data_IF_609994405316
#
_entry.id   IF_609994405316
#
_cell.length_a   1.000
_cell.length_b   1.000
_cell.length_c   1.000
_cell.angle_alpha   90.00
_cell.angle_beta   90.00
_cell.angle_gamma   90.00
#
_symmetry.space_group_name_H-M   'P 1'
#
loop_
_entity.id
_entity.type
_entity.pdbx_description
1 polymer ?
#
# COMPACT_ATOMS: atom_id res chain seq x y z
N UNK A 1 -39.15 -11.65 40.31
CA UNK A 1 -38.66 -11.65 39.00
C UNK A 1 -38.10 -13.17 38.67
N UNK A 2 -39.54 -13.70 37.00
CA UNK A 2 -39.52 -15.64 37.10
C UNK A 2 -38.63 -15.32 36.04
N UNK A 3 -37.03 -16.16 36.24
CA UNK A 3 -36.74 -16.80 34.97
C UNK A 3 -37.44 -17.97 34.43
N UNK A 4 -37.50 -17.21 33.32
CA UNK A 4 -38.12 -18.09 32.21
C UNK A 4 -36.99 -18.77 31.31
N UNK A 5 -36.88 -19.98 31.91
CA UNK A 5 -35.76 -20.93 31.58
C UNK A 5 -36.52 -21.90 30.30
N UNK A 6 -36.30 -21.20 28.96
CA UNK A 6 -36.43 -22.09 27.56
C UNK A 6 -35.96 -23.23 28.39
N UNK A 7 -37.18 -24.79 28.60
CA UNK A 7 -36.77 -25.68 28.75
C UNK A 7 -36.94 -26.42 27.61
N UNK A 8 -35.73 -26.43 26.96
CA UNK A 8 -35.46 -27.08 25.59
C UNK A 8 -35.73 -29.06 26.40
N UNK A 9 -36.42 -29.30 25.02
CA UNK A 9 -36.59 -30.86 24.91
C UNK A 9 -35.46 -32.17 24.82
N UNK A 10 -35.36 -32.80 25.51
CA UNK A 10 -34.40 -33.77 25.50
C UNK A 10 -34.00 -33.69 23.75
N UNK A 11 -34.53 -33.96 23.15
CA UNK A 11 -34.31 -34.02 21.43
C UNK A 11 -33.70 -32.95 21.07
N UNK A 12 -34.22 -31.91 21.56
CA UNK A 12 -33.40 -30.48 20.76
C UNK A 12 -31.75 -30.37 21.44
N UNK A 13 -31.37 -30.91 22.96
CA UNK A 13 -30.69 -30.81 23.38
C UNK A 13 -29.33 -31.80 23.07
N UNK A 14 -29.90 -32.96 22.39
CA UNK A 14 -29.25 -34.21 22.22
C UNK A 14 -28.60 -33.63 20.51
N UNK A 15 -29.43 -33.23 19.62
CA UNK A 15 -29.41 -32.73 18.26
C UNK A 15 -28.26 -31.16 18.58
N UNK A 16 -28.83 -30.53 19.49
CA UNK A 16 -27.64 -29.46 19.88
C UNK A 16 -26.18 -30.12 20.36
N UNK A 17 -26.14 -30.91 20.59
CA UNK A 17 -25.03 -31.78 21.13
C UNK A 17 -24.20 -32.53 20.08
N UNK A 18 -25.03 -32.93 19.28
CA UNK A 18 -24.77 -33.74 18.01
C UNK A 18 -23.79 -32.46 17.06
N UNK A 19 -24.86 -31.36 16.82
CA UNK A 19 -24.32 -30.55 16.01
C UNK A 19 -22.78 -29.70 16.44
N UNK A 20 -22.78 -29.57 17.79
CA UNK A 20 -21.53 -29.12 18.18
C UNK A 20 -20.13 -30.20 18.70
N UNK A 21 -20.94 -32.00 18.30
CA UNK A 21 -19.70 -32.94 18.46
C UNK A 21 -18.93 -33.05 16.75
N UNK A 22 -20.13 -32.51 15.63
CA UNK A 22 -19.93 -32.65 14.60
C UNK A 22 -18.77 -31.05 13.97
N UNK A 23 -19.24 -30.19 14.38
CA UNK A 23 -18.43 -28.98 14.87
C UNK A 23 -16.71 -28.79 15.57
N UNK A 24 -16.81 -30.10 16.29
CA UNK A 24 -15.55 -30.12 17.02
C UNK A 24 -14.54 -31.19 16.25
N UNK A 25 -15.21 -32.06 15.43
CA UNK A 25 -14.51 -32.56 14.88
C UNK A 25 -13.30 -32.18 13.12
N UNK A 26 -13.69 -30.27 13.20
CA UNK A 26 -12.97 -29.94 11.94
C UNK A 26 -11.64 -29.94 12.86
N UNK A 27 -10.31 -30.38 11.83
CA UNK A 27 -9.28 -30.27 12.42
C UNK A 27 -8.68 -29.09 12.54
N UNK A 28 -9.20 -28.26 11.97
CA UNK A 28 -8.73 -26.91 12.08
C UNK A 28 -9.42 -25.73 12.06
N UNK A 29 -8.79 -25.43 13.33
CA UNK A 29 -9.28 -23.94 13.86
C UNK A 29 -8.51 -22.47 13.22
N UNK A 30 -9.48 -21.94 12.32
CA UNK A 30 -8.92 -21.07 11.33
C UNK A 30 -8.61 -20.06 12.46
N UNK A 31 -7.80 -19.30 13.25
CA UNK A 31 -7.53 -18.39 14.06
C UNK A 31 -7.33 -17.21 12.80
N UNK A 32 -7.68 -15.29 12.73
CA UNK A 32 -7.38 -15.07 12.38
C UNK A 32 -5.83 -14.41 13.07
N UNK A 33 -5.09 -14.00 11.89
CA UNK A 33 -3.76 -13.88 12.34
C UNK A 33 -3.94 -12.61 13.51
N UNK A 34 -2.86 -12.77 14.56
CA UNK A 34 -2.80 -11.49 15.33
C UNK A 34 -1.78 -10.45 14.78
N UNK A 35 -2.00 -9.68 15.42
CA UNK A 35 -1.94 -7.71 14.44
C UNK A 35 -0.06 -8.04 14.78
N UNK A 36 0.42 -8.46 16.12
CA UNK A 36 1.66 -9.03 15.84
C UNK A 36 2.16 -10.10 14.47
N UNK A 37 1.50 -10.91 14.08
CA UNK A 37 2.09 -11.93 12.91
C UNK A 37 2.11 -10.86 12.07
N UNK A 38 1.11 -10.12 11.40
CA UNK A 38 1.13 -9.37 10.37
C UNK A 38 2.22 -8.15 10.52
N UNK A 39 2.53 -7.46 12.11
CA UNK A 39 3.26 -6.30 11.60
C UNK A 39 4.88 -7.10 11.98
N UNK A 40 4.73 -8.49 11.84
CA UNK A 40 6.10 -9.13 11.58
C UNK A 40 6.32 -9.72 10.42
N UNK A 41 5.10 -10.04 9.53
CA UNK A 41 5.64 -10.29 8.09
C UNK A 41 6.10 -8.32 7.33
N UNK A 42 5.02 -7.58 7.78
CA UNK A 42 5.44 -6.55 7.47
C UNK A 42 6.92 -6.00 7.17
N UNK A 43 7.72 -6.14 8.38
CA UNK A 43 9.03 -6.24 8.71
C UNK A 43 9.69 -6.97 7.73
N UNK A 44 9.51 -8.31 7.71
CA UNK A 44 10.41 -9.42 7.22
C UNK A 44 10.64 -8.68 5.95
N UNK A 45 9.38 -8.11 5.26
CA UNK A 45 8.96 -7.80 3.98
C UNK A 45 9.83 -6.83 2.99
N UNK A 46 9.51 -5.38 4.16
CA UNK A 46 10.80 -4.24 4.24
C UNK A 46 12.22 -4.35 4.39
N UNK A 47 12.16 -5.38 5.41
CA UNK A 47 14.00 -5.65 5.62
C UNK A 47 14.59 -6.26 4.50
N UNK A 48 13.89 -7.15 3.59
CA UNK A 48 14.54 -7.74 2.30
C UNK A 48 14.59 -6.45 1.27
N UNK A 49 14.12 -5.23 1.22
CA UNK A 49 14.06 -4.31 0.07
C UNK A 49 15.15 -3.43 1.04
N UNK A 50 15.26 -3.56 1.94
CA UNK A 50 16.50 -2.76 2.92
C UNK A 50 17.83 -3.42 2.52
N UNK A 51 17.60 -4.94 2.34
CA UNK A 51 18.36 -6.01 2.22
C UNK A 51 19.40 -5.71 0.76
N UNK A 52 18.31 -5.73 0.16
CA UNK A 52 18.71 -5.34 -1.89
C UNK A 52 19.45 -4.46 -1.93
N UNK A 53 18.81 -3.18 -1.10
CA UNK A 53 19.88 -1.73 -0.68
C UNK A 53 21.48 -1.90 -0.27
N UNK A 54 21.71 -2.55 0.83
CA UNK A 54 23.16 -3.08 1.33
C UNK A 54 23.67 -3.60 -0.53
N UNK A 55 22.90 -4.86 -0.53
CA UNK A 55 23.57 -5.78 -1.61
C UNK A 55 23.58 -4.79 -3.19
N UNK A 56 23.30 -4.17 -3.24
CA UNK A 56 23.08 -3.26 -4.33
C UNK A 56 24.30 -2.21 -4.46
N UNK A 57 24.50 -2.13 -2.71
CA UNK A 57 25.74 -0.85 -2.81
C UNK A 57 24.99 0.34 -2.41
N UNK A 58 24.22 0.75 -2.30
CA UNK A 58 23.23 1.92 -2.00
C UNK A 58 23.14 2.33 -0.76
N UNK A 59 24.59 2.49 -0.49
CA UNK A 59 24.87 3.31 1.00
C UNK A 59 24.12 4.54 1.78
N UNK A 60 24.22 5.27 1.01
CA UNK A 60 23.49 6.43 1.12
C UNK A 60 21.80 6.49 1.48
N UNK A 61 21.52 5.45 0.59
CA UNK A 61 19.84 4.93 0.30
C UNK A 61 19.61 4.29 2.02
N UNK A 62 20.55 3.28 2.61
CA UNK A 62 20.67 2.41 3.62
C UNK A 62 20.84 3.79 4.83
N UNK A 63 22.14 4.71 4.74
CA UNK A 63 22.02 5.80 5.63
C UNK A 63 20.49 6.03 6.02
N UNK A 64 19.71 6.78 4.85
CA UNK A 64 18.83 7.50 5.32
C UNK A 64 17.92 7.06 5.63
N UNK A 65 17.39 5.18 5.43
CA UNK A 65 16.19 4.85 5.84
C UNK A 65 16.82 3.90 7.65
N UNK A 66 17.72 3.76 7.92
CA UNK A 66 18.55 3.70 9.07
C UNK A 66 18.18 4.91 10.05
N UNK A 67 18.45 5.95 9.90
CA UNK A 67 18.38 7.40 9.90
C UNK A 67 16.31 7.38 10.47
N UNK A 68 15.73 7.28 9.34
CA UNK A 68 14.29 7.14 9.60
C UNK A 68 13.88 6.51 10.72
N UNK A 69 14.44 5.19 10.50
CA UNK A 69 14.28 4.25 11.32
C UNK A 69 14.70 4.51 12.95
N UNK A 70 15.94 4.67 13.27
CA UNK A 70 15.76 5.59 13.89
C UNK A 70 15.11 6.29 15.27
N UNK A 71 14.82 7.78 13.69
CA UNK A 71 13.67 8.52 14.48
C UNK A 71 12.51 7.87 14.61
N UNK A 72 12.32 6.98 14.55
CA UNK A 72 10.56 6.21 14.55
C UNK A 72 10.92 6.00 15.69
N UNK A 73 11.75 4.79 15.76
CA UNK A 73 11.98 4.27 17.47
C UNK A 73 12.18 5.15 18.60
N UNK A 74 12.77 6.08 18.32
CA UNK A 74 13.02 7.57 19.29
C UNK A 74 11.66 7.47 19.57
N UNK A 75 10.84 8.18 18.71
CA UNK A 75 9.36 8.46 18.75
C UNK A 75 8.51 7.59 19.55
N UNK A 76 8.77 6.36 19.58
CA UNK A 76 8.28 4.92 20.24
C UNK A 76 8.87 4.79 21.59
N UNK A 77 10.23 5.37 22.08
CA UNK A 77 10.69 5.23 23.04
C UNK A 77 9.65 6.34 23.55
N UNK A 78 9.59 7.63 23.32
CA UNK A 78 9.51 8.52 24.15
C UNK A 78 7.91 8.65 24.60
N UNK A 79 7.03 8.22 23.44
CA UNK A 79 5.60 8.13 23.51
C UNK A 79 5.51 6.66 24.52
N UNK A 80 6.31 6.12 24.82
CA UNK A 80 6.51 4.88 26.06
C UNK A 80 6.33 4.77 27.57
N UNK A 81 7.54 6.24 27.53
CA UNK A 81 7.84 6.82 28.48
C UNK A 81 6.67 7.56 28.99
N UNK A 82 5.76 8.52 28.33
CA UNK A 82 4.91 8.99 28.02
C UNK A 82 3.14 8.39 28.83
N UNK A 83 3.20 7.40 27.96
CA UNK A 83 1.79 6.72 28.07
C UNK A 83 1.73 5.34 28.90
N UNK A 84 2.94 4.64 28.34
CA UNK A 84 2.84 2.97 28.87
C UNK A 84 2.23 2.06 27.87
N UNK A 85 2.46 2.46 26.47
CA UNK A 85 1.85 1.69 25.56
C UNK A 85 2.05 -0.17 25.10
N UNK A 86 1.41 -0.71 24.53
CA UNK A 86 1.90 -2.07 23.97
C UNK A 86 2.73 -2.34 23.12
N UNK A 87 3.44 -3.59 23.08
CA UNK A 87 4.48 -3.72 22.50
C UNK A 87 4.11 -3.82 20.84
N UNK A 88 2.75 -4.17 20.43
CA UNK A 88 2.46 -4.35 19.18
C UNK A 88 2.74 -3.16 18.61
N UNK A 89 2.20 -1.39 19.49
CA UNK A 89 2.42 -0.63 18.82
C UNK A 89 3.58 0.16 18.25
N UNK A 90 4.89 -0.63 18.81
CA UNK A 90 6.16 -0.26 18.41
C UNK A 90 6.33 -0.90 17.22
N UNK A 91 6.05 -2.13 17.04
CA UNK A 91 6.16 -2.77 15.33
C UNK A 91 5.50 -1.51 14.49
N UNK A 92 4.25 -1.39 14.58
CA UNK A 92 3.62 -0.51 13.98
C UNK A 92 4.23 0.25 13.82
N UNK A 93 5.14 1.17 14.46
CA UNK A 93 5.87 2.30 14.05
C UNK A 93 7.14 2.47 13.75
N UNK A 94 7.99 0.88 14.04
CA UNK A 94 9.19 0.34 13.32
C UNK A 94 8.28 0.53 11.68
N UNK A 95 7.58 -0.19 11.26
CA UNK A 95 7.46 -0.41 9.73
C UNK A 95 7.14 1.12 9.64
N UNK A 96 6.11 2.02 9.93
CA UNK A 96 6.29 3.58 9.34
C UNK A 96 7.48 3.79 8.95
N UNK A 97 8.59 3.88 9.79
CA UNK A 97 10.33 4.39 10.28
C UNK A 97 10.17 3.69 8.63
N UNK A 98 10.05 2.43 8.34
CA UNK A 98 10.91 2.00 7.89
C UNK A 98 10.49 2.34 6.15
N UNK A 99 9.09 2.59 6.09
CA UNK A 99 8.45 2.91 4.72
C UNK A 99 8.92 4.38 4.67
N UNK A 100 8.92 5.13 5.94
CA UNK A 100 9.26 7.11 5.59
C UNK A 100 10.82 6.42 4.97
N UNK A 101 11.50 5.96 5.51
CA UNK A 101 12.85 5.84 4.70
C UNK A 101 13.14 5.67 3.43
N UNK A 102 12.31 4.64 2.99
CA UNK A 102 12.38 3.99 1.72
C UNK A 102 11.29 4.97 0.79
N UNK A 103 10.85 6.06 1.17
CA UNK A 103 10.23 6.86 0.30
C UNK A 103 11.03 8.20 0.18
N UNK A 104 12.12 8.46 1.02
CA UNK A 104 12.96 9.35 1.13
C UNK A 104 13.89 9.27 0.09
N UNK A 105 14.03 9.84 -1.09
CA UNK A 105 15.17 10.19 -1.79
C UNK A 105 16.71 10.05 -1.40
N UNK A 106 17.58 9.11 -2.04
CA UNK A 106 19.30 8.78 -1.22
C UNK A 106 20.20 10.08 -1.36
N UNK A 107 20.07 11.30 -2.14
CA UNK A 107 20.09 12.74 -2.26
C UNK A 107 19.89 13.42 -0.53
N UNK A 108 18.79 12.65 0.28
CA UNK A 108 18.70 13.64 1.16
C UNK A 108 19.20 14.21 2.11
N UNK A 109 19.26 14.76 3.24
CA UNK A 109 20.39 14.66 4.66
C UNK A 109 19.88 13.80 5.54
N UNK A 110 20.71 13.15 6.08
CA UNK A 110 20.24 12.17 6.85
C UNK A 110 19.71 12.71 8.25
N UNK A 111 20.22 13.98 8.50
CA UNK A 111 19.81 14.27 9.94
C UNK A 111 18.47 15.04 10.35
N UNK A 112 18.06 15.65 9.03
CA UNK A 112 16.56 16.26 8.94
C UNK A 112 15.20 15.16 8.67
N UNK A 113 15.76 14.33 8.11
CA UNK A 113 15.21 12.61 8.19
C UNK A 113 14.85 12.09 8.89
N UNK A 114 16.06 11.91 10.12
CA UNK A 114 16.04 11.49 11.58
C UNK A 114 14.22 12.44 12.60
N UNK A 115 14.82 13.61 12.49
CA UNK A 115 13.53 14.68 12.63
C UNK A 115 12.26 14.54 12.38
N UNK A 116 11.84 14.62 10.72
CA UNK A 116 10.80 14.34 10.66
C UNK A 116 9.79 13.28 10.70
N UNK A 117 10.75 11.88 10.70
CA UNK A 117 10.25 10.54 10.95
C UNK A 117 9.84 10.84 12.84
N UNK A 118 10.88 11.24 13.94
CA UNK A 118 10.47 11.43 14.81
C UNK A 118 9.48 12.13 15.13
N UNK A 119 9.42 13.49 14.66
CA UNK A 119 8.10 14.25 14.81
C UNK A 119 6.99 13.97 13.83
N UNK A 120 6.79 13.43 13.25
CA UNK A 120 5.63 13.38 12.58
C UNK A 120 4.92 11.75 13.49
N UNK A 121 5.58 11.46 13.77
CA UNK A 121 5.02 10.20 14.23
C UNK A 121 4.96 10.13 15.67
N UNK A 122 5.99 10.80 16.63
CA UNK A 122 5.64 11.25 17.84
C UNK A 122 3.95 12.19 17.76
N UNK A 123 3.94 13.21 17.01
CA UNK A 123 3.01 13.91 17.21
C UNK A 123 1.66 13.34 16.74
N UNK A 124 1.84 12.45 15.78
CA UNK A 124 0.71 11.09 15.53
C UNK A 124 -0.05 10.52 16.80
N UNK A 125 0.92 10.31 17.70
CA UNK A 125 0.83 9.42 18.81
C UNK A 125 -0.02 10.63 20.36
N UNK A 126 0.50 11.38 19.90
CA UNK A 126 0.14 12.58 21.17
C UNK A 126 -1.04 13.24 21.05
N UNK A 127 -1.45 13.39 19.61
CA UNK A 127 -2.93 14.27 19.19
C UNK A 127 -3.84 13.40 18.92
N UNK A 128 -3.49 12.20 18.07
CA UNK A 128 -4.83 10.93 17.51
C UNK A 128 -5.04 10.02 18.86
N UNK A 129 -4.33 9.95 19.54
CA UNK A 129 -4.87 9.02 20.45
C UNK A 129 -5.65 9.31 21.95
N UNK A 130 -6.82 10.01 21.46
CA UNK A 130 -7.87 10.17 22.10
C UNK A 130 -8.93 9.26 22.25
N UNK A 131 -8.67 8.15 21.24
CA UNK A 131 -9.33 7.22 21.19
C UNK A 131 -10.14 6.97 19.54
N UNK A 132 -9.43 8.01 19.12
CA UNK A 132 -10.01 8.01 17.16
C UNK A 132 -8.96 6.97 16.47
N UNK A 133 -9.52 6.27 15.44
CA UNK A 133 -9.03 5.28 14.83
C UNK A 133 -8.17 6.40 13.93
N UNK A 134 -6.49 6.06 13.42
CA UNK A 134 -5.56 6.42 12.98
C UNK A 134 -6.25 6.33 11.69
N UNK A 135 -7.30 7.96 11.19
CA UNK A 135 -7.70 7.82 9.69
C UNK A 135 -6.81 7.76 8.53
N UNK A 136 -5.77 8.58 9.13
CA UNK A 136 -4.43 9.72 8.10
C UNK A 136 -3.43 8.50 8.11
N UNK A 137 -2.53 7.72 7.27
CA UNK A 137 -1.55 7.32 6.79
C UNK A 137 -0.22 8.50 7.00
N UNK A 138 0.10 7.98 7.84
CA UNK A 138 1.63 9.05 8.71
C UNK A 138 2.50 8.77 8.27
N UNK A 139 3.05 7.75 7.18
CA UNK A 139 4.29 7.36 6.36
C UNK A 139 4.29 8.32 5.08
N UNK A 140 2.76 8.59 4.86
CA UNK A 140 2.60 9.77 3.26
C UNK A 140 2.28 10.89 3.74
N UNK A 141 1.62 11.02 5.12
CA UNK A 141 2.28 12.65 5.78
C UNK A 141 3.61 12.91 5.96
N UNK A 142 4.39 12.04 6.41
CA UNK A 142 5.44 12.29 6.95
C UNK A 142 6.54 12.56 5.36
N UNK A 143 6.34 11.83 4.06
CA UNK A 143 7.27 11.99 2.53
C UNK A 143 6.57 13.09 2.15
N UNK A 144 4.98 13.73 2.27
CA UNK A 144 5.17 15.38 2.00
C UNK A 144 5.79 16.45 2.74
N UNK A 145 5.73 15.89 4.38
CA UNK A 145 6.38 17.01 5.01
C UNK A 145 7.72 17.02 4.69
N UNK A 146 8.58 15.85 3.83
CA UNK A 146 10.09 15.44 3.63
C UNK A 146 10.20 16.45 1.91
N UNK A 147 9.35 16.34 1.57
CA UNK A 147 9.01 16.99 -0.05
C UNK A 147 9.03 18.40 0.28
N UNK A 148 8.17 18.99 1.13
CA UNK A 148 7.93 20.15 1.89
C UNK A 148 9.18 21.32 2.17
N UNK A 149 10.07 20.29 3.06
CA UNK A 149 11.11 20.98 3.55
C UNK A 149 12.26 20.67 2.52
N UNK A 150 12.50 19.50 1.86
CA UNK A 150 13.53 19.59 0.60
C UNK A 150 13.30 19.14 -0.67
N UNK A 151 12.29 20.39 -1.33
CA UNK A 151 12.05 20.01 -2.53
C UNK A 151 12.99 19.55 -3.51
N UNK A 152 14.14 20.26 -3.56
CA UNK A 152 15.66 20.26 -4.61
C UNK A 152 16.23 18.66 -4.39
N UNK A 153 15.72 17.97 -3.38
CA UNK A 153 16.69 16.50 -3.26
C UNK A 153 15.71 15.61 -3.53
N UNK A 154 14.69 15.71 -3.85
CA UNK A 154 13.48 15.10 -5.11
C UNK A 154 13.65 15.53 -6.26
N UNK A 155 13.91 13.76 -6.89
CA UNK A 155 14.46 13.79 -8.13
C UNK A 155 12.91 14.73 -8.90
N UNK A 156 13.37 15.26 -10.49
CA UNK A 156 11.99 15.69 -11.58
C UNK A 156 11.40 14.69 -11.95
N UNK A 157 10.61 15.42 -12.29
CA UNK A 157 9.15 13.87 -13.19
C UNK A 157 10.31 12.84 -14.43
N UNK A 158 10.17 11.99 -14.44
CA UNK A 158 11.13 11.03 -15.26
C UNK A 158 10.41 11.02 -16.55
N UNK A 159 9.06 11.51 -16.73
CA UNK A 159 8.87 11.84 -18.14
C UNK A 159 8.38 13.24 -18.55
N UNK A 160 8.60 13.68 -19.79
CA UNK A 160 8.56 15.10 -20.16
C UNK A 160 6.99 14.74 -20.85
N UNK A 161 6.75 16.69 -21.28
CA UNK A 161 5.32 16.16 -21.85
C UNK A 161 5.63 15.72 -23.59
N UNK A 162 6.94 15.86 -24.24
CA UNK A 162 7.12 15.09 -25.43
C UNK A 162 7.17 13.64 -25.32
N UNK A 163 7.91 13.44 -24.39
CA UNK A 163 7.90 11.63 -23.74
C UNK A 163 6.52 11.33 -23.59
N UNK A 164 5.91 11.99 -23.26
CA UNK A 164 4.34 11.33 -23.05
C UNK A 164 3.58 11.14 -24.08
N UNK A 165 3.64 11.89 -24.98
CA UNK A 165 2.91 11.76 -26.49
C UNK A 165 3.62 11.18 -27.32
N UNK A 166 4.84 10.24 -27.05
CA UNK A 166 5.59 8.98 -28.09
C UNK A 166 4.90 7.69 -27.71
N UNK A 167 4.10 7.67 -26.78
CA UNK A 167 3.49 5.96 -26.57
C UNK A 167 5.10 5.46 -25.98
N UNK A 168 4.84 4.78 -25.40
CA UNK A 168 5.95 3.63 -25.12
C UNK A 168 7.14 4.04 -24.66
N UNK A 169 6.79 5.48 -23.44
CA UNK A 169 8.13 6.16 -23.00
C UNK A 169 9.04 5.08 -22.47
N UNK A 170 8.51 4.42 -21.79
CA UNK A 170 9.73 2.88 -21.32
C UNK A 170 10.93 2.12 -22.50
N UNK A 171 10.48 2.16 -23.76
CA UNK A 171 11.19 1.82 -24.39
C UNK A 171 12.12 3.23 -25.13
N UNK A 172 11.37 4.19 -24.88
CA UNK A 172 12.26 5.57 -25.42
C UNK A 172 13.27 6.06 -24.15
N UNK A 173 12.98 5.61 -22.94
CA UNK A 173 14.07 5.75 -21.63
C UNK A 173 15.30 4.56 -21.99
N UNK A 174 14.77 3.61 -21.88
CA UNK A 174 15.90 2.48 -22.24
C UNK A 174 16.58 2.53 -22.93
N UNK A 175 16.28 3.01 -24.63
CA UNK A 175 17.42 3.13 -25.70
C UNK A 175 18.16 4.40 -25.38
N UNK A 176 17.64 5.39 -24.09
CA UNK A 176 18.34 6.83 -24.00
C UNK A 176 19.13 6.23 -23.13
N UNK A 177 19.77 5.39 -22.25
CA UNK A 177 20.33 5.14 -21.17
C UNK A 177 20.18 5.65 -20.06
N UNK A 178 18.68 5.87 -19.48
CA UNK A 178 18.05 6.77 -18.45
C UNK A 178 18.18 5.46 -17.52
N UNK A 179 17.18 4.17 -18.22
CA UNK A 179 17.60 2.98 -16.92
C UNK A 179 18.58 2.26 -17.45
N UNK A 180 19.50 1.84 -16.59
CA UNK A 180 20.72 0.94 -16.99
C UNK A 180 19.83 -0.25 -17.26
N UNK A 181 20.66 -0.97 -18.08
CA UNK A 181 20.44 -2.30 -18.53
C UNK A 181 21.66 -3.23 -17.88
N UNK A 182 21.02 -4.22 -16.99
CA UNK A 182 22.42 -4.97 -16.58
C UNK A 182 22.58 -6.37 -17.25
N UNK A 183 23.82 -6.85 -17.06
CA UNK A 183 24.41 -7.34 -18.05
C UNK A 183 23.68 -9.43 -18.13
N UNK A 184 23.07 -9.33 -17.39
CA UNK A 184 21.71 -10.76 -17.51
C UNK A 184 20.58 -10.80 -18.14
N UNK A 185 20.51 -9.06 -18.32
CA UNK A 185 18.58 -8.91 -18.89
C UNK A 185 18.74 -10.00 -20.25
N UNK A 186 19.16 -9.53 -20.98
CA UNK A 186 19.57 -10.16 -22.39
C UNK A 186 19.39 -12.35 -22.80
N UNK A 187 19.91 -12.30 -21.65
CA UNK A 187 19.70 -13.71 -21.63
C UNK A 187 18.29 -14.29 -20.74
N UNK A 188 17.91 -13.43 -19.65
CA UNK A 188 16.32 -13.78 -19.37
C UNK A 188 15.67 -13.42 -20.43
N UNK A 189 15.65 -12.30 -20.89
CA UNK A 189 14.76 -11.94 -22.02
C UNK A 189 14.46 -12.53 -23.21
N UNK A 190 15.60 -13.17 -23.49
CA UNK A 190 15.41 -13.77 -24.48
C UNK A 190 15.19 -15.27 -24.09
N UNK A 191 15.20 -16.15 -22.89
CA UNK A 191 14.65 -16.66 -22.43
C UNK A 191 13.47 -17.19 -22.43
N UNK A 192 12.39 -15.87 -21.87
CA UNK A 192 11.18 -15.41 -21.59
C UNK A 192 10.75 -15.32 -22.97
N UNK A 193 11.24 -14.45 -24.04
CA UNK A 193 10.46 -14.86 -24.93
C UNK A 193 10.03 -15.77 -25.92
N UNK A 194 11.29 -16.47 -25.85
CA UNK A 194 11.20 -18.35 -26.45
C UNK A 194 10.16 -19.05 -25.58
N UNK A 195 10.33 -18.85 -24.55
CA UNK A 195 9.51 -19.99 -23.42
C UNK A 195 7.67 -19.50 -23.21
N UNK A 196 7.97 -17.90 -22.61
CA UNK A 196 6.54 -17.66 -22.09
C UNK A 196 6.08 -16.60 -23.10
N UNK A 197 6.25 -15.77 -23.71
CA UNK A 197 5.76 -14.97 -24.60
C UNK A 197 6.05 -15.38 -26.20
N UNK A 198 6.41 -16.54 -26.39
CA UNK A 198 6.07 -17.04 -27.17
C UNK A 198 4.53 -17.68 -28.10
N UNK A 199 3.85 -18.23 -26.80
CA UNK A 199 2.98 -18.80 -26.33
C UNK A 199 1.38 -17.87 -26.82
N UNK A 200 1.86 -16.10 -26.53
CA UNK A 200 1.23 -15.18 -26.53
C UNK A 200 1.66 -14.65 -27.90
N UNK A 201 2.85 -14.71 -28.64
CA UNK A 201 3.39 -13.92 -30.12
C UNK A 201 3.69 -12.97 -29.55
N UNK A 202 4.10 -12.47 -28.49
CA UNK A 202 4.62 -11.02 -27.93
C UNK A 202 5.87 -11.23 -27.75
N UNK A 203 6.74 -10.18 -28.70
CA UNK A 203 8.13 -9.79 -28.23
C UNK A 203 8.76 -8.95 -27.20
N UNK A 204 9.15 -9.01 -25.72
CA UNK A 204 9.19 -7.98 -25.16
C UNK A 204 10.65 -7.72 -25.18
N UNK A 205 10.87 -6.34 -25.68
CA UNK A 205 12.22 -5.45 -25.93
C UNK A 205 13.23 -5.71 -24.62
N UNK A 206 14.80 -5.42 -24.58
CA UNK A 206 15.13 -5.76 -23.80
C UNK A 206 15.50 -4.54 -23.14
N UNK A 207 15.89 -4.87 -21.58
CA UNK A 207 15.81 -3.32 -20.37
C UNK A 207 14.51 -3.58 -19.93
N UNK A 208 13.43 -4.66 -20.30
CA UNK A 208 12.19 -4.42 -19.35
C UNK A 208 12.62 -5.05 -18.03
N UNK A 209 13.36 -6.57 -17.71
CA UNK A 209 13.90 -7.49 -17.43
C UNK A 209 15.09 -6.69 -15.88
N UNK A 210 15.76 -5.59 -16.59
CA UNK A 210 16.47 -4.78 -15.64
C UNK A 210 15.38 -3.82 -14.67
N UNK A 211 14.55 -3.24 -15.91
CA UNK A 211 13.35 -2.29 -15.54
C UNK A 211 13.14 -3.00 -13.73
N UNK A 212 12.39 -3.94 -13.98
CA UNK A 212 11.68 -4.49 -12.79
C UNK A 212 12.86 -5.26 -11.98
N UNK A 213 13.72 -5.43 -12.23
CA UNK A 213 14.63 -5.93 -11.22
C UNK A 213 15.41 -4.46 -9.97
N UNK A 214 16.12 -3.89 -11.19
CA UNK A 214 16.92 -2.60 -10.31
C UNK A 214 16.23 -1.18 -11.30
N UNK A 215 15.40 -0.65 -10.99
CA UNK A 215 15.67 0.79 -11.82
C UNK A 215 16.22 1.83 -11.61
N UNK A 216 17.25 1.66 -10.48
CA UNK A 216 18.28 2.63 -9.90
C UNK A 216 17.59 3.96 -9.83
N UNK A 217 16.50 4.03 -9.59
CA UNK A 217 15.50 5.07 -8.84
C UNK A 217 16.54 5.90 -7.60
N UNK A 218 16.07 7.01 -7.58
CA UNK A 218 16.77 7.93 -6.70
C UNK A 218 16.16 7.91 -5.03
N UNK A 219 14.97 7.56 -5.30
CA UNK A 219 13.89 6.42 -4.31
C UNK A 219 13.74 4.87 -4.28
N UNK A 220 14.16 4.62 -2.90
CA UNK A 220 14.60 3.20 -2.77
C UNK A 220 13.33 2.17 -2.94
N UNK A 221 12.12 2.63 -2.49
CA UNK A 221 11.00 2.12 -2.71
C UNK A 221 10.61 2.02 -4.23
N UNK A 222 11.00 2.67 -5.07
CA UNK A 222 10.71 2.99 -6.53
C UNK A 222 11.21 1.66 -7.05
N UNK A 223 12.54 0.84 -6.79
CA UNK A 223 13.81 0.45 -7.09
C UNK A 223 13.35 -1.22 -7.40
N UNK A 224 13.19 -1.60 -6.42
CA UNK A 224 13.38 -3.38 -6.91
C UNK A 224 11.52 -3.89 -6.88
N UNK A 225 10.67 -3.44 -8.16
CA UNK A 225 9.34 -3.49 -8.72
C UNK A 225 9.21 -5.09 -8.19
N UNK A 226 9.85 -6.22 -9.32
CA UNK A 226 10.32 -7.72 -8.70
C UNK A 226 9.54 -8.04 -7.59
N UNK A 227 10.92 -7.13 -6.56
CA UNK A 227 10.51 -7.69 -5.19
C UNK A 227 9.18 -7.35 -4.23
N UNK A 228 8.68 -6.28 -4.83
CA UNK A 228 7.14 -5.91 -4.76
C UNK A 228 6.41 -6.63 -4.88
N UNK A 229 6.42 -6.61 -6.33
CA UNK A 229 5.57 -7.94 -6.89
C UNK A 229 5.37 -9.51 -5.83
N UNK A 230 6.21 -9.89 -5.43
CA UNK A 230 6.56 -10.87 -4.84
C UNK A 230 5.77 -10.74 -3.06
N UNK A 231 6.28 -9.44 -2.86
CA UNK A 231 5.72 -8.82 -1.61
C UNK A 231 4.01 -9.50 -1.50
N UNK A 232 3.47 -8.75 -2.69
CA UNK A 232 2.34 -8.49 -2.32
C UNK A 232 1.69 -9.58 -2.63
N UNK A 233 2.31 -11.22 -3.52
CA UNK A 233 1.68 -12.50 -2.93
C UNK A 233 1.88 -12.48 -2.01
N UNK A 234 2.46 -12.49 -0.64
CA UNK A 234 2.77 -12.88 0.31
C UNK A 234 1.60 -12.51 1.02
N UNK A 235 1.84 -10.78 0.95
CA UNK A 235 0.59 -9.87 1.51
C UNK A 235 -0.96 -10.25 1.08
N UNK A 236 -1.28 -10.70 -0.17
CA UNK A 236 -2.65 -10.97 -0.16
C UNK A 236 -2.93 -12.52 0.00
N UNK A 237 -1.98 -13.40 -0.25
CA UNK A 237 -2.26 -14.74 0.09
C UNK A 237 -3.10 -15.12 1.80
N UNK A 238 -3.25 -14.26 2.64
CA UNK A 238 -3.89 -14.42 3.33
C UNK A 238 -5.35 -13.46 3.28
N UNK A 239 -6.61 -14.03 3.77
CA UNK A 239 -7.82 -12.92 3.88
C UNK A 239 -7.52 -12.01 4.99
N UNK A 240 -6.52 -11.83 5.37
CA UNK A 240 -6.71 -10.20 6.34
C UNK A 240 -6.25 -9.49 5.82
N UNK A 241 -6.34 -9.01 4.51
CA UNK A 241 -5.88 -7.97 3.56
C UNK A 241 -7.08 -8.07 2.55
N UNK A 242 -8.16 -7.15 2.24
CA UNK A 242 -8.59 -6.83 1.03
C UNK A 242 -8.13 -7.28 -0.21
N UNK A 243 -7.84 -7.74 -1.14
CA UNK A 243 -7.80 -7.66 -2.67
C UNK A 243 -8.47 -7.10 -3.38
N UNK A 244 -9.84 -6.82 -2.90
CA UNK A 244 -10.49 -5.97 -3.73
C UNK A 244 -9.72 -4.55 -3.87
N UNK A 245 -9.50 -3.56 -2.89
CA UNK A 245 -8.57 -2.67 -3.37
C UNK A 245 -7.34 -1.98 -3.77
N UNK A 246 -6.31 -3.16 -3.94
CA UNK A 246 -5.58 -3.03 -4.97
C UNK A 246 -5.91 -3.37 -6.20
N UNK A 247 -6.35 -4.40 -6.39
CA UNK A 247 -6.96 -5.18 -8.15
C UNK A 247 -8.04 -4.00 -8.65
N UNK A 248 -8.69 -3.46 -7.93
CA UNK A 248 -9.80 -2.62 -8.74
C UNK A 248 -8.60 -0.96 -8.69
N UNK A 249 -8.15 -0.18 -7.85
CA UNK A 249 -7.22 0.54 -7.54
C UNK A 249 -6.13 0.63 -8.78
N UNK A 250 -5.53 -0.90 -9.21
CA UNK A 250 -4.52 -0.51 -10.15
C UNK A 250 -5.53 -1.20 -11.18
N UNK A 251 -6.28 -1.60 -11.23
CA UNK A 251 -6.93 -1.36 -12.83
C UNK A 251 -7.65 -0.65 -13.14
N UNK A 252 -7.91 0.33 -12.46
CA UNK A 252 -8.40 1.78 -13.05
C UNK A 252 -7.63 2.48 -12.92
N UNK A 253 -6.39 2.55 -11.99
CA UNK A 253 -5.08 3.62 -12.67
C UNK A 253 -4.31 2.77 -13.86
N UNK A 254 -4.27 1.86 -14.21
CA UNK A 254 -3.71 1.43 -15.47
C UNK A 254 -4.70 1.51 -16.82
N UNK A 255 -6.14 1.42 -16.82
CA UNK A 255 -7.02 1.84 -17.77
C UNK A 255 -6.68 2.55 -18.18
N UNK A 256 -6.86 3.86 -17.20
CA UNK A 256 -7.16 5.19 -17.21
C UNK A 256 -5.63 5.47 -17.80
N UNK A 257 -4.52 5.55 -17.71
CA UNK A 257 -2.72 5.28 -18.36
C UNK A 257 -2.96 4.79 -19.15
N UNK A 258 -3.65 3.82 -19.94
CA UNK A 258 -3.72 3.26 -21.41
C UNK A 258 -4.05 3.84 -21.95
N UNK A 259 -5.49 4.19 -21.71
CA UNK A 259 -6.19 5.10 -22.58
C UNK A 259 -6.21 6.58 -22.63
N UNK A 260 -5.73 7.17 -21.67
CA UNK A 260 -5.60 8.77 -21.69
C UNK A 260 -4.59 9.25 -21.54
N UNK A 261 -3.27 8.84 -20.81
CA UNK A 261 -1.91 9.62 -20.38
C UNK A 261 -1.39 10.54 -21.87
N UNK A 262 -0.96 9.74 -22.69
CA UNK A 262 -0.80 10.36 -24.34
C UNK A 262 -1.42 11.78 -24.79
N UNK A 263 -2.85 11.18 -24.77
CA UNK A 263 -3.73 12.63 -25.47
C UNK A 263 -3.69 13.78 -24.46
N UNK A 264 -3.23 13.40 -23.15
CA UNK A 264 -3.33 15.16 -22.73
C UNK A 264 -2.39 15.76 -22.77
N UNK A 265 -0.85 15.20 -23.53
CA UNK A 265 -0.10 16.02 -24.52
C UNK A 265 0.12 15.38 -26.03
N UNK A 266 -1.03 15.58 -26.38
CA UNK A 266 -1.05 15.59 -28.04
C UNK A 266 -0.91 14.55 -28.53
N UNK A 267 -0.78 12.95 -28.08
CA UNK A 267 -0.64 12.07 -28.20
C UNK A 267 -1.54 11.48 -28.72
N UNK A 268 -1.42 9.86 -28.90
CA UNK A 268 -2.78 8.73 -29.81
C UNK A 268 -3.28 8.62 -28.43
N UNK A 269 -4.62 8.27 -28.22
CA UNK A 269 -5.46 7.25 -27.48
C UNK A 269 -5.15 6.05 -27.50
N UNK A 270 -5.06 4.99 -26.56
CA UNK A 270 -4.79 3.53 -25.99
C UNK A 270 -2.77 3.36 -26.51
N UNK A 271 -2.42 4.49 -26.30
CA UNK A 271 -1.16 4.00 -26.34
C UNK A 271 -0.25 4.69 -24.87
N UNK A 272 -0.77 4.76 -23.85
CA UNK A 272 0.10 4.63 -22.70
C UNK A 272 0.74 3.78 -21.93
N UNK A 273 1.79 4.13 -21.51
CA UNK A 273 3.05 3.22 -21.10
C UNK A 273 2.32 2.41 -19.76
N UNK A 274 2.27 1.60 -19.47
CA UNK A 274 1.24 0.99 -18.04
C UNK A 274 2.84 0.62 -17.65
N UNK A 275 4.04 -0.01 -17.90
CA UNK A 275 4.58 -0.41 -17.27
C UNK A 275 5.56 -0.01 -16.85
N UNK A 276 5.84 1.43 -17.29
CA UNK A 276 6.40 2.66 -16.94
C UNK A 276 5.87 3.24 -15.60
N UNK A 277 4.67 3.51 -15.86
CA UNK A 277 3.70 4.21 -14.59
C UNK A 277 3.73 3.44 -13.82
N UNK A 278 3.85 1.85 -13.84
CA UNK A 278 3.75 0.94 -12.60
C UNK A 278 4.67 0.69 -11.81
N UNK A 279 6.18 1.20 -12.57
CA UNK A 279 7.46 0.25 -12.17
C UNK A 279 8.08 1.60 -11.66
N UNK A 280 8.02 3.08 -11.85
CA UNK A 280 8.99 4.37 -11.69
C UNK A 280 7.90 4.92 -10.88
N UNK A 281 6.62 4.72 -10.64
CA UNK A 281 6.11 5.95 -9.95
C UNK A 281 5.78 5.44 -8.32
N UNK A 282 6.04 4.25 -8.05
CA UNK A 282 5.98 3.91 -6.35
C UNK A 282 4.68 3.05 -6.23
N UNK A 283 3.85 3.34 -7.69
CA UNK A 283 2.51 2.71 -7.30
C UNK A 283 2.31 1.20 -6.56
N UNK A 284 3.09 0.11 -7.32
CA UNK A 284 3.33 -0.76 -6.70
C UNK A 284 3.59 -0.93 -5.02
N UNK A 285 4.42 -0.52 -5.13
CA UNK A 285 4.97 -0.56 -3.37
C UNK A 285 4.36 0.07 -2.43
N UNK A 286 3.49 1.32 -2.74
CA UNK A 286 2.04 1.84 -1.87
C UNK A 286 1.33 0.99 -1.82
N UNK A 287 1.03 0.28 -2.66
CA UNK A 287 -0.33 -0.44 -3.02
C UNK A 287 -0.15 -1.59 -1.52
N UNK A 288 1.12 -2.04 -1.91
CA UNK A 288 1.11 -3.15 -0.91
C UNK A 288 1.20 -2.94 0.35
N UNK A 289 2.05 -1.32 0.82
CA UNK A 289 2.43 -1.35 2.07
C UNK A 289 1.45 0.10 2.82
N UNK A 290 1.26 0.74 1.69
CA UNK A 290 0.01 1.79 2.46
C UNK A 290 -1.28 1.72 2.42
N UNK A 291 -1.69 1.25 1.09
CA UNK A 291 -3.26 1.82 1.25
C UNK A 291 -3.74 1.47 1.97
N UNK A 292 -3.41 0.04 2.14
CA UNK A 292 -4.43 -0.76 3.44
C UNK A 292 -3.92 -0.87 4.55
N UNK A 293 -3.35 0.35 5.19
CA UNK A 293 -3.25 1.01 6.69
C UNK A 293 -4.22 0.85 7.55
N UNK A 294 -4.07 -0.07 8.59
CA UNK A 294 -5.23 0.29 9.81
C UNK A 294 -5.89 1.20 10.10
N UNK A 295 -6.62 1.06 9.79
CA UNK A 295 -8.38 2.41 10.03
C UNK A 295 -8.45 3.00 9.13
N UNK A 296 -7.54 3.07 7.77
CA UNK A 296 -7.65 4.04 6.62
C UNK A 296 -8.30 3.59 5.43
N UNK A 297 -9.51 2.01 5.46
CA UNK A 297 -10.05 1.61 4.78
C UNK A 297 -11.54 1.11 4.98
N UNK A 298 -12.50 1.90 4.41
CA UNK A 298 -14.05 1.47 4.42
C UNK A 298 -14.15 0.02 4.60
N UNK A 299 -15.02 -0.61 5.39
CA UNK A 299 -15.75 -1.41 6.20
C UNK A 299 -16.33 -2.57 4.85
N UNK A 300 -17.68 -1.40 3.98
CA UNK A 300 -18.19 -2.73 3.59
C UNK A 300 -17.43 -3.21 1.91
N UNK A 301 -17.66 -3.90 1.07
CA UNK A 301 -17.29 -4.21 -0.05
C UNK A 301 -17.34 -3.12 -1.35
N UNK A 302 -18.73 -2.04 -0.91
CA UNK A 302 -18.95 -0.95 -2.10
C UNK A 302 -18.49 -0.29 -1.77
N UNK A 303 -18.26 -0.11 -0.42
CA UNK A 303 -17.27 1.26 0.14
C UNK A 303 -15.69 0.68 -0.32
N UNK A 304 -15.10 -0.29 -0.11
CA UNK A 304 -13.81 -0.46 -0.76
C UNK A 304 -13.34 -0.21 -2.28
N UNK A 305 -15.13 -0.63 -2.66
CA UNK A 305 -14.35 -0.83 -4.70
C UNK A 305 -14.57 1.17 -4.87
N UNK A 306 -15.98 1.84 -4.25
CA UNK A 306 -15.70 3.48 -4.45
C UNK A 306 -14.46 3.98 -4.01
N UNK A 307 -14.12 3.41 -2.90
CA UNK A 307 -12.57 4.28 -2.41
C UNK A 307 -11.32 3.84 -3.30
N UNK A 308 -11.29 2.62 -3.95
CA UNK A 308 -10.92 2.55 -4.78
C UNK A 308 -10.46 2.79 -6.37
N UNK A 309 -11.51 3.23 -6.58
CA UNK A 309 -11.61 3.50 -7.76
C UNK A 309 -11.54 5.22 -7.99
N UNK A 310 -12.41 5.77 -6.46
CA UNK A 310 -11.88 7.16 -6.26
C UNK A 310 -10.00 7.19 -6.48
N UNK A 311 -9.37 6.49 -5.20
CA UNK A 311 -8.02 6.78 -5.61
C UNK A 311 -7.62 6.72 -7.15
N UNK A 312 -8.04 5.22 -8.05
CA UNK A 312 -7.47 5.22 -8.66
C UNK A 312 -7.92 6.59 -9.86
N UNK A 313 -8.77 7.38 -9.75
CA UNK A 313 -8.98 8.38 -10.70
C UNK A 313 -7.90 9.44 -9.75
N UNK A 314 -7.82 9.38 -8.69
CA UNK A 314 -6.76 10.60 -7.98
C UNK A 314 -5.26 10.43 -8.45
N UNK A 315 -4.94 9.34 -8.27
CA UNK A 315 -3.64 8.58 -8.85
C UNK A 315 -3.19 8.67 -10.12
N UNK A 316 -4.16 8.48 -11.18
CA UNK A 316 -4.10 9.29 -12.53
C UNK A 316 -4.38 10.74 -12.73
N UNK A 317 -4.62 11.54 -11.96
CA UNK A 317 -4.42 13.34 -12.06
C UNK A 317 -3.34 13.47 -11.62
N UNK A 318 -2.61 13.07 -10.30
CA UNK A 318 -1.90 13.84 -9.37
C UNK A 318 -0.50 12.84 -9.85
N UNK A 319 -0.61 11.44 -10.37
CA UNK A 319 0.70 11.00 -11.14
C UNK A 319 1.34 10.84 -12.54
N UNK A 320 -0.40 11.19 -13.24
CA UNK A 320 -0.37 11.28 -14.57
C UNK A 320 0.91 10.26 -15.43
N UNK A 321 1.17 10.55 -16.32
CA UNK A 321 2.04 9.66 -17.22
C UNK A 321 3.20 10.03 -17.06
N UNK A 322 3.34 11.29 -16.14
CA UNK A 322 4.80 11.72 -15.22
C UNK A 322 5.47 11.29 -14.42
N UNK A 323 5.06 10.36 -13.78
CA UNK A 323 5.78 9.71 -12.92
C UNK A 323 6.32 10.22 -11.83
N UNK A 324 5.69 11.08 -10.97
CA UNK A 324 5.05 12.11 -9.77
C UNK A 324 6.37 11.58 -8.86
N UNK A 325 7.68 11.70 -8.14
CA UNK A 325 8.17 10.84 -7.03
C UNK A 325 7.24 11.41 -6.02
N UNK A 326 6.34 12.16 -5.52
CA UNK A 326 5.36 12.14 -4.41
C UNK A 326 4.16 11.93 -4.82
N UNK A 327 3.52 11.58 -5.94
CA UNK A 327 2.03 11.40 -6.40
C UNK A 327 1.30 10.69 -5.87
N UNK A 328 1.95 9.44 -5.14
CA UNK A 328 1.01 8.05 -4.99
C UNK A 328 0.70 8.82 -3.36
N UNK A 329 1.99 9.89 -2.45
CA UNK A 329 1.82 10.05 -1.04
C UNK A 329 0.65 11.18 -1.19
N UNK A 330 0.39 11.71 -2.11
CA UNK A 330 -1.01 13.21 -2.25
C UNK A 330 -2.15 12.07 -2.38
N UNK A 331 -2.60 10.87 -3.24
CA UNK A 331 -3.61 10.28 -3.56
C UNK A 331 -3.62 9.37 -2.06
N UNK A 332 -2.92 8.77 -1.56
CA UNK A 332 -2.76 8.22 -0.78
C UNK A 332 -3.59 9.03 0.60
N UNK A 333 -3.04 10.79 0.71
CA UNK A 333 -4.11 11.52 1.83
C UNK A 333 -5.19 11.99 1.48
N UNK A 334 -5.18 12.25 0.30
CA UNK A 334 -6.53 12.31 -0.37
C UNK A 334 -7.65 11.26 -0.36
N UNK A 335 -7.41 9.93 -0.57
CA UNK A 335 -8.13 8.51 -0.12
C UNK A 335 -8.29 8.36 1.07
N UNK A 336 -7.16 9.16 2.22
CA UNK A 336 -8.03 8.96 3.54
C UNK A 336 -8.75 9.98 3.74
N UNK A 337 -9.04 11.26 3.13
CA UNK A 337 -10.32 11.90 3.27
C UNK A 337 -11.52 11.70 2.42
N UNK A 338 -11.53 11.18 1.48
CA UNK A 338 -12.27 10.24 1.10
C UNK A 338 -13.33 9.57 1.68
N UNK A 339 -12.11 8.44 2.21
CA UNK A 339 -12.39 7.33 3.34
C UNK A 339 -13.70 7.90 4.81
N UNK A 340 -13.26 9.11 5.09
CA UNK A 340 -13.97 9.12 6.20
C UNK A 340 -14.90 10.13 5.91
N UNK A 341 -15.51 10.15 4.38
CA UNK A 341 -16.93 10.46 4.21
C UNK A 341 -17.67 8.86 4.11
N UNK A 342 -17.09 8.57 3.18
CA UNK A 342 -17.23 6.81 2.92
C UNK A 342 -18.01 6.11 4.33
N UNK A 343 -17.10 6.13 5.14
CA UNK A 343 -17.14 5.54 6.25
C UNK A 343 -18.41 6.06 7.66
N UNK A 344 -18.54 7.38 6.80
CA UNK A 344 -19.69 8.26 7.76
C UNK A 344 -21.18 7.90 7.17
N UNK A 345 -21.15 7.71 6.01
CA UNK A 345 -22.04 7.23 5.16
C UNK A 345 -22.52 5.77 5.35
N UNK A 346 -21.35 4.46 5.73
CA UNK A 346 -21.80 3.48 6.05
C UNK A 346 -22.13 3.41 7.44
N UNK A 347 -22.00 4.00 8.76
CA UNK A 347 -22.67 4.16 9.91
C UNK A 347 -23.55 4.41 9.99
N UNK A 348 -24.34 5.65 9.19
CA UNK A 348 -25.33 6.21 8.83
C UNK A 348 -26.59 5.37 8.50
N UNK A 349 -26.20 4.42 7.48
CA UNK A 349 -26.93 3.44 7.05
C UNK A 349 -27.38 1.97 7.81
N UNK A 350 -25.89 1.62 8.72
CA UNK A 350 -25.98 0.78 9.49
C UNK A 350 -26.95 1.45 10.66
N UNK A 351 -26.84 2.15 11.42
CA UNK A 351 -27.84 2.69 12.67
C UNK A 351 -29.11 2.69 11.90
N UNK A 352 -29.60 3.21 10.38
CA UNK A 352 -31.14 3.16 10.01
C UNK A 352 -31.22 1.55 10.06
N UNK A 353 -30.63 0.92 9.41
CA UNK A 353 -31.15 -0.56 9.50
C UNK A 353 -31.01 -1.15 10.81
N UNK A 354 -29.75 -0.89 11.59
CA UNK A 354 -30.30 -1.17 13.02
C UNK A 354 -31.69 -0.85 13.88
N UNK A 355 -31.89 0.90 13.46
CA UNK A 355 -33.37 1.06 13.87
C UNK A 355 -34.29 0.27 13.51
N UNK A 356 -34.36 0.26 12.54
CA UNK A 356 -35.53 -0.62 11.20
C UNK A 356 -35.87 -2.15 12.23
N UNK A 357 -34.82 -2.17 12.49
CA UNK A 357 -34.64 -4.12 12.89
C UNK A 357 -35.41 -4.03 14.48
N UNK A 358 -34.60 -3.26 15.56
CA UNK A 358 -35.03 -2.79 16.70
C UNK A 358 -36.64 -2.69 16.40
N UNK A 359 -37.51 -1.51 15.95
CA UNK A 359 -38.62 -0.94 15.87
C UNK A 359 -39.54 -2.24 15.44
N UNK A 360 -39.14 -2.99 14.71
CA UNK A 360 -39.90 -4.38 13.91
C UNK A 360 -39.88 -5.41 15.17
N UNK A 361 -38.83 -5.37 16.42
CA UNK A 361 -38.55 -6.24 17.17
C UNK A 361 -39.34 -5.64 18.52
N UNK A 362 -39.81 -4.42 18.28
CA UNK A 362 -40.44 -3.84 19.71
C UNK A 362 -41.91 -3.62 19.38
N UNK A 363 -42.05 -4.08 17.70
CA UNK A 363 -43.72 -3.88 17.63
C UNK A 363 -44.07 -4.95 17.56
N UNK A 364 -43.40 -6.32 17.54
CA UNK A 364 -43.98 -7.73 17.70
C UNK A 364 -44.11 -7.77 18.89
N UNK A 365 -44.17 -7.46 20.01
CA UNK A 365 -44.08 -8.13 21.01
C UNK A 365 -45.80 -7.13 21.54
N UNK A 366 -46.44 -6.65 20.96
CA UNK A 366 -48.06 -6.27 21.29
C UNK A 366 -48.55 -7.38 21.06
#
# INVERSE_FOLDING_TARGET
MEHTGLKMSKREFDDYKIKERQLAVSPFIYSAPSISSISIRFIVLLSLQVLMLALTGSYKSLIIVLCSLAGSLAAAALSYFIRRYERYQIMSIAIQGLIIGLLIPEGYPPVPVFFISFLTLFFSRMLVFKGVSTWLNMSAFAGIVAWIIGRSYFPPFLVNSEIAALGNSSVYLLQNGIFPIHHFDNAVTSFLNSTVFSVFRVTVPEGFVSLLWDSRSAIPAFRFTLLTIVSSIIVFSDNTFSGIIPSVFLLTYTLLVRLFAPMFFGGLINQGDVILALSSSGILFCTVFMIQWFGTVPVTVSGKVISALCMGVCAFLIIGCGTSPIGMMYTILINNVITLFIRSAEEQKNRSDISKVVSKASGAGI
#
